data_IF_120140993797
#
_entry.id   IF_120140993797
#
_cell.length_a   1.000
_cell.length_b   1.000
_cell.length_c   1.000
_cell.angle_alpha   90.00
_cell.angle_beta   90.00
_cell.angle_gamma   90.00
#
_symmetry.space_group_name_H-M   'P 1'
#
loop_
_entity.id
_entity.type
_entity.pdbx_description
1 polymer ?
#
# COMPACT_ATOMS: atom_id res chain seq x y z
N UNK A 1 8.76 -8.65 44.05
CA UNK A 1 7.83 -7.26 44.16
C UNK A 1 5.95 -7.70 44.87
N UNK A 2 5.82 -7.70 46.25
CA UNK A 2 4.54 -7.61 46.26
C UNK A 2 3.42 -6.70 46.39
N UNK A 3 3.60 -5.54 45.55
CA UNK A 3 2.82 -4.61 44.88
C UNK A 3 2.82 -3.81 43.60
N UNK A 4 2.25 -4.42 42.82
CA UNK A 4 2.43 -4.67 41.27
C UNK A 4 2.13 -2.75 40.99
N UNK A 5 1.28 -2.00 42.05
CA UNK A 5 0.68 -0.84 41.54
C UNK A 5 2.40 -0.04 42.04
N UNK A 6 2.95 -0.22 42.98
CA UNK A 6 4.20 0.92 43.47
C UNK A 6 5.13 0.67 42.27
N UNK A 7 5.27 -0.86 42.06
CA UNK A 7 6.24 -0.77 40.86
C UNK A 7 6.29 -0.24 39.15
N UNK A 8 4.66 -0.48 38.93
CA UNK A 8 4.29 0.04 37.80
C UNK A 8 4.45 1.34 38.28
N UNK A 9 3.76 2.59 38.96
CA UNK A 9 4.45 4.00 39.45
C UNK A 9 5.84 4.43 39.99
N UNK A 10 6.60 3.46 40.04
CA UNK A 10 7.90 4.10 40.59
C UNK A 10 8.42 3.46 38.43
N UNK A 11 8.20 2.89 38.16
CA UNK A 11 8.65 2.45 36.90
C UNK A 11 8.41 3.95 35.78
N UNK A 12 7.14 4.29 35.87
CA UNK A 12 6.35 4.90 35.25
C UNK A 12 7.30 6.82 35.41
N UNK A 13 7.30 7.07 37.11
CA UNK A 13 7.97 8.24 36.90
C UNK A 13 9.85 8.04 36.56
N UNK A 14 10.34 6.81 37.03
CA UNK A 14 11.48 6.89 36.48
C UNK A 14 11.60 6.85 34.92
N UNK A 15 10.76 6.41 33.69
CA UNK A 15 10.92 6.97 32.55
C UNK A 15 10.35 8.21 32.18
N UNK A 16 9.39 8.94 33.13
CA UNK A 16 9.28 10.39 33.23
C UNK A 16 10.43 11.38 33.27
N UNK A 17 11.20 11.02 34.48
CA UNK A 17 12.56 11.73 34.73
C UNK A 17 13.71 11.51 33.84
N UNK A 18 13.58 9.98 33.38
CA UNK A 18 15.31 9.85 32.56
C UNK A 18 15.02 9.89 31.13
N UNK A 19 13.53 10.32 30.31
CA UNK A 19 13.15 10.56 29.10
C UNK A 19 13.23 9.47 28.15
N UNK A 20 12.66 8.54 28.52
CA UNK A 20 12.29 7.32 28.44
C UNK A 20 13.39 5.63 28.20
N UNK A 21 14.24 6.24 29.57
CA UNK A 21 15.06 5.15 30.09
C UNK A 21 14.85 4.80 31.34
N UNK A 22 15.05 3.55 31.34
CA UNK A 22 14.88 3.03 32.83
C UNK A 22 16.25 2.44 32.88
N UNK A 23 17.34 1.53 34.31
CA UNK A 23 18.03 0.59 34.50
C UNK A 23 17.07 0.17 35.50
N UNK A 24 16.54 -1.37 35.50
CA UNK A 24 15.99 -2.20 36.70
C UNK A 24 17.43 -3.41 37.15
N UNK A 25 17.90 -2.51 38.43
CA UNK A 25 18.80 -3.86 38.97
C UNK A 25 17.95 -4.86 39.95
N UNK A 26 17.99 -6.31 40.05
CA UNK A 26 17.79 -6.69 41.32
C UNK A 26 18.33 -6.85 42.35
N UNK A 27 17.72 -6.57 43.70
CA UNK A 27 18.39 -6.47 45.21
C UNK A 27 18.35 -7.51 45.82
N UNK A 28 19.28 -8.08 46.56
CA UNK A 28 19.02 -9.17 47.48
C UNK A 28 18.56 -8.38 49.09
N UNK A 29 17.16 -9.62 49.70
CA UNK A 29 16.66 -9.07 51.00
C UNK A 29 17.79 -8.91 51.74
N UNK A 30 18.70 -9.28 52.10
CA UNK A 30 19.52 -9.69 52.79
C UNK A 30 20.91 -7.95 52.94
N UNK A 31 21.44 -8.04 51.96
CA UNK A 31 22.69 -7.20 52.00
C UNK A 31 22.90 -5.72 51.16
N UNK A 32 21.74 -5.39 50.51
CA UNK A 32 21.73 -3.86 49.71
C UNK A 32 22.72 -4.30 48.39
N UNK A 33 22.78 -5.88 48.37
CA UNK A 33 23.77 -6.53 46.87
C UNK A 33 23.08 -6.38 45.80
N UNK A 34 23.42 -5.26 44.87
CA UNK A 34 23.10 -5.60 43.37
C UNK A 34 23.29 -6.73 42.86
N UNK A 35 22.39 -7.57 42.80
CA UNK A 35 22.50 -8.74 41.81
C UNK A 35 23.44 -8.36 40.12
N UNK A 36 24.08 -9.00 39.69
CA UNK A 36 24.60 -8.95 38.69
C UNK A 36 23.76 -9.08 37.39
N UNK A 37 22.17 -8.87 37.24
CA UNK A 37 21.82 -8.43 36.29
C UNK A 37 20.89 -7.21 36.46
N UNK A 38 21.01 -6.54 36.30
CA UNK A 38 20.76 -4.81 35.18
C UNK A 38 20.37 -5.19 33.76
N UNK A 39 18.92 -4.56 34.00
CA UNK A 39 18.15 -4.47 32.96
C UNK A 39 17.64 -2.57 32.15
N UNK A 40 18.73 -2.86 31.16
CA UNK A 40 18.70 -1.38 31.18
C UNK A 40 17.45 -1.61 30.01
N UNK A 41 16.08 -0.92 30.08
CA UNK A 41 15.32 -0.60 29.31
C UNK A 41 14.97 0.73 28.71
N UNK A 42 14.28 0.79 27.69
CA UNK A 42 13.53 1.90 27.09
C UNK A 42 12.43 2.06 26.52
N UNK A 43 11.60 3.22 26.87
CA UNK A 43 10.71 3.03 26.32
C UNK A 43 10.03 3.81 24.55
N UNK A 44 11.25 4.69 24.53
CA UNK A 44 11.61 4.82 22.88
C UNK A 44 12.14 3.73 22.20
N UNK A 45 11.80 3.08 20.91
CA UNK A 45 12.84 2.05 20.15
C UNK A 45 13.90 2.58 20.18
N UNK A 46 14.96 2.01 21.26
CA UNK A 46 16.18 2.73 21.38
C UNK A 46 17.20 1.49 21.77
N UNK A 47 18.08 0.72 21.56
CA UNK A 47 18.81 -0.17 21.87
C UNK A 47 19.75 0.50 22.71
N UNK A 48 19.77 -0.22 24.28
CA UNK A 48 20.73 0.35 25.29
C UNK A 48 22.04 0.06 24.35
N UNK A 49 22.51 -1.06 23.62
CA UNK A 49 23.80 -1.18 23.68
C UNK A 49 24.51 -0.43 22.85
N UNK A 50 24.08 0.06 21.69
CA UNK A 50 24.72 0.92 20.56
C UNK A 50 23.92 2.21 20.51
N UNK A 51 22.97 2.45 21.29
CA UNK A 51 22.35 3.49 21.45
C UNK A 51 21.70 3.68 19.80
N UNK A 52 21.35 2.81 19.29
CA UNK A 52 20.38 2.95 18.07
C UNK A 52 19.38 3.43 18.23
N UNK A 53 18.70 4.09 17.92
CA UNK A 53 17.48 4.87 17.88
C UNK A 53 16.44 4.22 16.27
N UNK A 54 15.19 3.25 16.64
CA UNK A 54 14.62 2.97 15.57
C UNK A 54 13.57 4.54 15.45
N UNK A 55 13.25 4.76 14.49
CA UNK A 55 12.38 5.83 14.16
C UNK A 55 10.97 5.15 14.26
N UNK A 56 9.95 6.31 15.06
CA UNK A 56 8.49 6.00 15.47
C UNK A 56 8.12 5.39 14.11
N UNK A 57 6.93 4.10 14.37
CA UNK A 57 6.25 3.16 13.37
C UNK A 57 5.19 4.30 12.51
N UNK A 58 5.14 5.08 12.29
CA UNK A 58 4.40 5.95 11.48
C UNK A 58 3.93 6.06 10.14
N UNK A 59 2.89 5.94 9.25
CA UNK A 59 2.51 5.91 7.96
C UNK A 59 3.59 6.72 7.21
N UNK A 60 4.31 7.90 7.93
CA UNK A 60 5.72 8.62 6.76
C UNK A 60 6.49 7.60 6.68
N UNK A 61 7.09 6.84 7.57
CA UNK A 61 8.17 6.29 7.57
C UNK A 61 7.62 5.07 6.46
N UNK A 62 7.07 4.80 5.85
CA UNK A 62 6.48 3.63 4.67
C UNK A 62 6.22 4.99 3.59
N UNK A 63 6.53 5.79 3.29
CA UNK A 63 6.29 6.61 2.30
C UNK A 63 7.83 6.89 1.50
N UNK A 64 8.05 6.78 0.46
CA UNK A 64 9.33 6.97 -0.47
C UNK A 64 8.97 8.74 -0.60
N UNK A 65 8.14 9.28 -0.67
CA UNK A 65 8.14 10.62 -1.02
C UNK A 65 8.32 11.42 0.41
N UNK A 66 8.23 10.99 1.26
CA UNK A 66 8.74 11.84 2.69
C UNK A 66 9.68 11.56 2.85
N UNK A 67 10.62 12.67 3.22
CA UNK A 67 11.99 12.81 3.92
C UNK A 67 11.92 11.25 5.20
N UNK A 68 11.37 11.22 5.92
CA UNK A 68 11.56 10.38 6.87
C UNK A 68 11.52 8.92 6.73
N UNK A 69 10.76 8.40 5.63
CA UNK A 69 10.86 6.97 5.05
C UNK A 69 11.69 7.21 4.15
N UNK A 70 12.02 7.80 3.12
CA UNK A 70 12.91 7.97 2.12
C UNK A 70 14.10 7.02 2.25
N UNK A 71 14.90 6.54 1.11
CA UNK A 71 15.96 6.30 1.49
C UNK A 71 17.30 7.46 1.15
N UNK A 72 17.80 7.77 2.55
CA UNK A 72 18.76 9.07 2.88
C UNK A 72 19.91 9.35 1.13
N UNK A 73 20.01 8.23 0.46
CA UNK A 73 21.15 8.36 -0.47
C UNK A 73 20.53 8.87 -1.83
N UNK A 74 19.37 8.08 -2.01
CA UNK A 74 18.82 8.50 -3.28
C UNK A 74 17.56 9.49 -3.10
N UNK A 75 16.97 10.08 -1.87
CA UNK A 75 15.96 10.39 -1.61
C UNK A 75 14.32 10.08 -2.00
N UNK A 76 14.39 8.80 -1.90
CA UNK A 76 13.50 7.82 -2.27
C UNK A 76 13.06 7.61 -3.91
N UNK A 77 14.30 8.26 -5.16
CA UNK A 77 14.24 8.07 -6.23
C UNK A 77 14.32 6.46 -6.63
N UNK A 78 15.42 5.85 -6.01
CA UNK A 78 16.16 4.32 -6.11
C UNK A 78 16.81 4.13 -6.93
N UNK A 79 17.01 5.53 -8.05
CA UNK A 79 18.58 5.51 -8.38
C UNK A 79 19.72 6.38 -7.78
N UNK A 80 20.78 6.27 -8.45
CA UNK A 80 21.73 7.36 -7.65
C UNK A 80 22.11 8.27 -8.94
N UNK A 81 21.41 8.50 -10.13
CA UNK A 81 21.36 9.07 -11.29
C UNK A 81 20.25 9.15 -12.39
N UNK A 82 19.75 9.79 -12.51
CA UNK A 82 18.28 10.19 -12.98
C UNK A 82 18.48 9.69 -14.68
N UNK A 83 19.71 10.11 -14.81
CA UNK A 83 19.90 10.12 -16.15
C UNK A 83 20.58 8.89 -16.28
N UNK A 84 21.58 8.39 -15.71
CA UNK A 84 22.25 6.92 -15.96
C UNK A 84 21.10 5.72 -15.95
N UNK A 85 20.28 5.50 -14.64
CA UNK A 85 19.40 4.79 -14.38
C UNK A 85 20.05 3.93 -13.84
N UNK A 86 21.19 4.36 -12.95
CA UNK A 86 21.95 3.31 -11.94
C UNK A 86 21.39 3.25 -10.89
N UNK A 87 21.34 2.06 -10.11
CA UNK A 87 20.55 1.69 -9.07
C UNK A 87 21.45 2.15 -7.94
N UNK A 88 20.79 2.64 -7.20
CA UNK A 88 21.14 3.35 -5.72
C UNK A 88 21.76 2.10 -5.08
N UNK A 89 22.67 2.12 -4.73
CA UNK A 89 23.44 0.87 -3.96
C UNK A 89 22.52 0.75 -2.40
N UNK A 90 22.68 1.70 -1.94
CA UNK A 90 21.98 1.76 -0.57
C UNK A 90 20.86 1.39 -0.58
N UNK A 91 20.24 1.39 -1.11
CA UNK A 91 18.18 0.81 -1.15
C UNK A 91 18.01 -0.38 -2.20
N UNK A 92 19.30 -0.14 -3.11
CA UNK A 92 19.09 -1.44 -4.11
C UNK A 92 17.69 -0.85 -5.02
N UNK A 93 17.08 0.10 -5.13
CA UNK A 93 16.32 0.26 -5.89
C UNK A 93 14.89 0.35 -5.12
N UNK A 94 14.68 -0.36 -3.63
CA UNK A 94 13.65 -0.26 -3.00
C UNK A 94 13.00 1.28 -2.45
N UNK A 95 13.99 2.32 -2.82
CA UNK A 95 13.28 3.71 -2.48
C UNK A 95 13.18 4.17 -1.18
N UNK A 96 13.08 3.59 0.25
CA UNK A 96 12.96 3.29 1.45
C UNK A 96 14.14 3.24 2.55
N UNK A 97 14.20 3.66 3.39
CA UNK A 97 15.01 3.55 4.37
C UNK A 97 15.22 2.14 5.26
N UNK A 98 16.22 1.76 5.43
CA UNK A 98 16.42 0.17 5.89
C UNK A 98 15.31 -0.21 7.19
N UNK A 99 15.24 0.48 7.96
CA UNK A 99 14.12 0.47 9.47
C UNK A 99 12.71 0.69 8.53
N UNK A 100 12.67 1.12 7.73
CA UNK A 100 11.04 0.78 6.78
C UNK A 100 10.58 -0.55 6.49
N UNK A 101 12.33 -1.10 6.02
CA UNK A 101 12.42 -2.17 5.62
C UNK A 101 11.98 -3.36 6.33
N UNK A 102 12.57 -2.95 7.37
CA UNK A 102 12.98 -4.17 9.32
C UNK A 102 11.11 -4.30 9.25
N UNK A 103 10.29 -3.41 9.63
CA UNK A 103 9.07 -3.76 9.68
C UNK A 103 8.06 -4.89 9.00
N UNK A 104 7.45 -5.74 9.33
CA UNK A 104 7.10 -7.02 8.67
C UNK A 104 5.50 -7.47 8.65
N UNK A 105 4.89 -7.78 7.95
CA UNK A 105 4.08 -8.50 8.06
C UNK A 105 4.07 -9.76 7.40
N UNK A 106 3.77 -10.50 8.06
CA UNK A 106 3.81 -12.67 7.52
C UNK A 106 5.10 -12.25 6.85
N UNK A 107 6.62 -11.95 6.99
CA UNK A 107 7.72 -11.99 6.90
C UNK A 107 7.58 -11.09 5.71
N UNK A 108 6.95 -10.48 5.31
CA UNK A 108 7.12 -9.96 4.10
C UNK A 108 6.89 -7.55 4.50
N UNK A 109 8.00 -7.14 4.01
CA UNK A 109 8.29 -5.89 4.52
C UNK A 109 7.28 -5.13 3.29
N UNK A 110 7.09 -3.81 2.86
CA UNK A 110 6.01 -3.12 1.96
C UNK A 110 6.57 -3.32 1.12
N UNK A 111 7.96 -3.31 0.97
CA UNK A 111 8.15 -3.38 -0.87
C UNK A 111 8.31 -4.89 -1.13
N UNK A 112 8.36 -5.80 -0.40
CA UNK A 112 8.11 -7.14 -1.08
C UNK A 112 6.71 -7.44 -1.34
N UNK A 113 5.92 -6.66 -0.46
CA UNK A 113 4.26 -7.19 -0.80
C UNK A 113 4.11 -5.89 -2.26
N UNK A 114 4.66 -4.72 -2.18
CA UNK A 114 4.19 -3.94 -3.05
C UNK A 114 4.91 -4.60 -4.65
N UNK A 115 5.17 -5.28 -4.58
CA UNK A 115 6.67 -6.22 -5.57
C UNK A 115 5.80 -7.41 -6.14
N UNK A 116 5.13 -7.74 -5.29
CA UNK A 116 3.81 -9.19 -6.03
C UNK A 116 3.12 -8.14 -7.28
N UNK A 117 2.42 -9.01 -7.87
CA UNK A 117 1.56 -8.87 -8.82
C UNK A 117 0.35 -8.31 -8.10
N UNK A 118 -0.54 -7.61 -9.06
CA UNK A 118 -1.61 -7.28 -7.60
C UNK A 118 -2.69 -8.56 -7.90
N UNK A 119 -2.45 -9.59 -7.97
CA UNK A 119 -3.08 -10.95 -7.91
C UNK A 119 -2.68 -11.38 -6.70
N UNK A 120 -0.94 -11.90 -6.79
CA UNK A 120 -0.80 -11.84 -5.91
C UNK A 120 -0.75 -11.27 -4.03
N UNK A 121 -0.65 -9.96 -4.65
CA UNK A 121 -0.95 -9.22 -3.41
C UNK A 121 -2.34 -9.18 -2.72
N UNK A 122 -3.53 -9.37 -3.72
CA UNK A 122 -4.47 -9.72 -3.31
C UNK A 122 -4.83 -10.93 -2.38
N UNK A 123 -4.49 -12.40 -3.02
CA UNK A 123 -4.46 -13.60 -2.09
C UNK A 123 -3.43 -13.03 -0.82
N UNK A 124 -2.27 -12.59 -0.89
CA UNK A 124 -1.57 -12.51 0.15
C UNK A 124 -2.51 -11.39 1.66
N UNK A 125 -3.67 -10.53 0.98
CA UNK A 125 -4.44 -9.99 1.55
C UNK A 125 -5.18 -10.60 2.41
N UNK A 126 -6.14 -11.34 1.27
CA UNK A 126 -7.04 -12.13 1.98
C UNK A 126 -6.82 -13.53 3.12
N UNK A 127 -5.20 -14.18 2.43
CA UNK A 127 -4.78 -14.94 3.63
C UNK A 127 -4.42 -14.28 4.69
N UNK A 128 -4.26 -12.90 4.86
CA UNK A 128 -4.46 -12.10 6.02
C UNK A 128 -5.03 -12.10 7.02
N UNK A 129 -5.53 -11.63 6.34
CA UNK A 129 -7.35 -11.81 7.11
C UNK A 129 -7.97 -12.78 7.77
N UNK A 130 -7.72 -13.85 7.28
CA UNK A 130 -8.37 -15.22 7.67
C UNK A 130 -6.91 -15.43 9.01
N UNK A 131 -5.96 -14.99 8.86
CA UNK A 131 -5.17 -15.34 10.18
C UNK A 131 -4.85 -14.46 10.97
N UNK A 132 -5.93 -13.33 11.22
CA UNK A 132 -5.82 -12.24 12.28
C UNK A 132 -6.46 -12.85 13.43
N UNK A 133 -6.01 -12.58 14.78
CA UNK A 133 -6.32 -12.95 15.86
C UNK A 133 -7.58 -12.07 15.99
N UNK A 134 -8.37 -12.05 17.20
CA UNK A 134 -9.30 -11.15 17.91
C UNK A 134 -8.84 -9.76 17.69
N UNK A 135 -7.82 -9.40 18.49
CA UNK A 135 -7.22 -8.19 18.63
C UNK A 135 -6.74 -7.37 17.70
N UNK A 136 -6.21 -8.26 17.16
CA UNK A 136 -5.77 -7.76 15.42
C UNK A 136 -7.18 -7.49 14.44
N UNK A 137 -8.25 -8.63 14.27
CA UNK A 137 -9.07 -7.99 13.67
C UNK A 137 -9.59 -6.96 14.34
N UNK A 138 -9.81 -6.59 15.56
CA UNK A 138 -10.73 -4.89 16.10
C UNK A 138 -9.90 -3.70 15.53
N UNK A 139 -8.20 -3.91 15.31
CA UNK A 139 -7.10 -2.67 15.03
C UNK A 139 -7.53 -3.03 13.30
N UNK A 140 -6.95 -3.94 12.25
CA UNK A 140 -6.61 -3.86 11.07
C UNK A 140 -7.86 -4.28 9.74
N UNK A 141 -8.86 -5.16 10.48
CA UNK A 141 -10.51 -5.40 9.59
C UNK A 141 -10.48 -4.71 8.46
N UNK A 142 -10.89 -3.30 9.17
CA UNK A 142 -11.07 -1.97 8.23
C UNK A 142 -10.59 -1.76 7.36
N UNK A 143 -8.89 -1.74 7.74
CA UNK A 143 -8.09 -0.98 6.48
C UNK A 143 -7.79 -2.70 5.62
N UNK A 144 -7.71 -3.93 6.13
CA UNK A 144 -7.48 -4.86 5.38
C UNK A 144 -8.61 -4.99 4.15
N UNK A 145 -9.61 -4.48 4.98
CA UNK A 145 -10.82 -5.01 3.74
C UNK A 145 -10.99 -3.99 2.50
N UNK A 146 -10.46 -3.06 3.05
CA UNK A 146 -10.46 -1.63 2.01
C UNK A 146 -9.29 -1.96 1.24
N UNK A 147 -7.84 -2.17 1.37
CA UNK A 147 -6.80 -3.27 0.65
C UNK A 147 -7.41 -3.71 -0.02
N UNK A 148 -8.02 -4.32 0.14
CA UNK A 148 -8.67 -5.96 -0.41
C UNK A 148 -9.79 -5.59 -1.51
N UNK A 149 -10.57 -4.48 -1.20
CA UNK A 149 -11.59 -4.46 -1.90
C UNK A 149 -10.63 -3.58 -3.71
N UNK A 150 -10.08 -2.54 -2.90
CA UNK A 150 -9.18 -1.36 -4.03
C UNK A 150 -8.18 -2.61 -5.17
N UNK A 151 -7.62 -3.73 -4.32
CA UNK A 151 -6.87 -4.29 -5.16
C UNK A 151 -7.75 -5.44 -6.07
N UNK A 152 -8.77 -5.78 -5.58
CA UNK A 152 -9.95 -6.19 -6.34
C UNK A 152 -10.81 -5.66 -7.67
N UNK A 153 -10.67 -3.92 -7.73
CA UNK A 153 -11.27 -3.31 -8.17
C UNK A 153 -10.53 -3.20 -9.13
N UNK A 154 -8.87 -3.30 -9.51
CA UNK A 154 -7.53 -3.24 -10.08
C UNK A 154 -8.04 -4.62 -10.68
N UNK A 155 -8.28 -6.01 -9.84
CA UNK A 155 -8.21 -7.21 -11.06
C UNK A 155 -9.15 -6.99 -11.86
N UNK A 156 -10.83 -6.57 -11.66
CA UNK A 156 -11.51 -6.52 -12.64
C UNK A 156 -11.56 -6.10 -13.68
N UNK A 157 -10.51 -4.85 -13.45
CA UNK A 157 -9.95 -4.28 -14.87
C UNK A 157 -8.88 -4.57 -15.86
N UNK A 158 -9.12 -6.03 -15.43
CA UNK A 158 -7.59 -6.68 -16.03
C UNK A 158 -6.48 -6.67 -15.73
N UNK A 159 -5.65 -6.02 -14.53
CA UNK A 159 -4.66 -5.27 -14.36
C UNK A 159 -3.48 -6.31 -13.31
N UNK A 160 -4.52 -7.42 -13.30
CA UNK A 160 -3.93 -9.00 -12.62
C UNK A 160 -2.51 -8.95 -12.70
N UNK A 161 -1.45 -8.39 -13.46
CA UNK A 161 -0.05 -8.86 -13.72
C UNK A 161 0.71 -7.82 -13.60
N UNK A 162 0.20 -6.55 -13.18
CA UNK A 162 0.96 -5.31 -12.66
C UNK A 162 1.47 -5.36 -11.53
N UNK A 163 2.92 -4.71 -11.15
CA UNK A 163 3.15 -4.56 -9.41
C UNK A 163 2.99 -2.90 -9.46
N UNK A 164 2.36 -2.89 -7.82
CA UNK A 164 2.41 -1.61 -7.02
C UNK A 164 4.19 -0.78 -7.14
N UNK A 165 5.35 -1.54 -7.61
CA UNK A 165 6.44 -0.62 -7.58
C UNK A 165 6.56 -0.50 -8.81
N UNK A 166 6.07 -0.56 -9.86
CA UNK A 166 6.35 -0.09 -11.28
C UNK A 166 6.01 1.44 -11.44
N UNK A 167 7.29 2.46 -12.34
CA UNK A 167 6.99 3.44 -12.39
C UNK A 167 6.10 3.98 -13.14
N UNK A 168 5.28 5.02 -12.82
CA UNK A 168 4.03 5.93 -13.78
C UNK A 168 4.30 5.60 -14.96
N UNK A 169 5.36 6.19 -15.54
CA UNK A 169 6.17 6.40 -16.86
C UNK A 169 6.19 5.32 -17.54
N UNK A 170 5.92 4.68 -17.06
CA UNK A 170 6.31 2.78 -17.34
C UNK A 170 5.11 2.43 -18.49
N UNK A 171 3.88 3.12 -17.14
CA UNK A 171 2.45 2.29 -17.86
C UNK A 171 2.24 2.93 -18.96
N UNK A 172 1.85 2.16 -20.28
CA UNK A 172 1.01 1.81 -21.35
C UNK A 172 -0.67 3.06 -21.61
N UNK A 173 -1.12 4.01 -22.53
CA UNK A 173 -2.19 4.74 -22.24
C UNK A 173 -2.84 3.29 -21.35
N UNK A 174 -3.69 2.55 -21.97
CA UNK A 174 -4.69 1.92 -21.86
C UNK A 174 -4.64 1.46 -20.28
N UNK A 175 -3.51 0.81 -19.90
CA UNK A 175 -2.93 0.49 -18.29
C UNK A 175 -3.08 1.76 -17.27
N UNK A 176 -2.91 3.11 -17.78
CA UNK A 176 -3.16 4.08 -17.11
C UNK A 176 -4.59 4.78 -16.67
N UNK A 177 -5.40 4.24 -18.10
CA UNK A 177 -6.78 4.31 -18.19
C UNK A 177 -7.52 3.35 -17.48
N UNK A 178 -6.74 2.05 -17.21
CA UNK A 178 -7.97 1.16 -16.40
C UNK A 178 -7.62 1.22 -14.89
N UNK A 179 -6.23 1.88 -14.88
CA UNK A 179 -5.92 2.63 -13.07
C UNK A 179 -6.85 3.32 -12.39
N UNK A 180 -7.00 4.40 -13.53
CA UNK A 180 -8.16 5.25 -13.28
C UNK A 180 -9.65 5.07 -13.36
N UNK A 181 -10.02 4.43 -14.23
CA UNK A 181 -11.15 3.37 -14.02
C UNK A 181 -11.64 2.72 -12.75
N UNK A 182 -10.58 1.62 -12.24
CA UNK A 182 -10.73 1.05 -11.09
C UNK A 182 -10.91 2.02 -9.58
N UNK A 183 -10.17 3.23 -10.02
CA UNK A 183 -9.98 4.54 -8.86
C UNK A 183 -11.62 4.80 -8.54
N UNK A 184 -12.10 5.19 -9.76
CA UNK A 184 -13.21 5.66 -9.96
C UNK A 184 -14.49 4.81 -9.58
N UNK A 185 -14.43 3.15 -9.92
CA UNK A 185 -15.25 2.52 -9.17
C UNK A 185 -15.01 2.79 -7.73
N UNK A 186 -13.78 2.58 -7.27
CA UNK A 186 -13.94 2.85 -5.52
C UNK A 186 -14.46 3.80 -4.84
N UNK A 187 -14.41 4.80 -5.88
CA UNK A 187 -15.22 6.05 -5.35
C UNK A 187 -16.74 6.07 -5.12
N UNK A 188 -17.10 5.11 -5.48
CA UNK A 188 -18.85 4.96 -5.29
C UNK A 188 -19.48 6.21 -5.80
N UNK A 189 -18.86 6.92 -6.86
CA UNK A 189 -19.52 8.14 -7.52
C UNK A 189 -20.83 8.02 -8.15
N UNK A 190 -22.00 8.85 -8.23
CA UNK A 190 -23.50 8.73 -8.73
C UNK A 190 -24.03 9.76 -9.18
N UNK A 191 -24.16 10.07 -10.18
CA UNK A 191 -24.59 10.97 -11.19
C UNK A 191 -23.45 11.66 -11.84
N UNK A 192 -22.29 10.45 -12.30
CA UNK A 192 -21.01 11.74 -12.98
C UNK A 192 -21.11 10.77 -14.74
N UNK A 193 -20.44 11.40 -15.67
CA UNK A 193 -20.37 11.21 -16.76
C UNK A 193 -19.30 10.95 -16.96
N UNK A 194 -18.68 9.64 -17.08
CA UNK A 194 -17.82 9.23 -17.79
C UNK A 194 -17.33 9.08 -19.34
N UNK A 195 -16.13 9.56 -19.93
CA UNK A 195 -15.83 9.37 -21.08
C UNK A 195 -14.35 8.20 -21.29
N UNK A 196 -14.76 7.30 -21.53
CA UNK A 196 -13.86 6.58 -22.02
C UNK A 196 -13.05 6.17 -23.56
N UNK A 197 -12.20 5.97 -23.77
CA UNK A 197 -11.17 5.82 -24.87
C UNK A 197 -10.61 4.95 -25.24
N UNK A 198 -11.31 3.49 -25.81
CA UNK A 198 -10.59 2.50 -26.56
C UNK A 198 -10.18 1.62 -25.33
N UNK A 199 -10.96 1.65 -23.81
CA UNK A 199 -10.66 0.62 -22.82
C UNK A 199 -10.09 -0.49 -22.78
N UNK A 200 -10.37 -1.09 -24.30
CA UNK A 200 -10.05 -2.43 -24.14
C UNK A 200 -8.65 -2.84 -24.98
N UNK A 201 -7.97 -1.69 -25.68
CA UNK A 201 -6.71 -1.51 -25.54
C UNK A 201 -5.77 -2.89 -24.56
N UNK A 202 -4.62 -3.51 -25.81
CA UNK A 202 -3.83 -4.33 -24.90
C UNK A 202 -5.13 -5.67 -24.12
N UNK A 203 -5.85 -5.49 -23.93
CA UNK A 203 -7.27 -6.60 -23.31
C UNK A 203 -6.96 -7.85 -23.89
N UNK A 204 -7.11 -9.26 -23.34
CA UNK A 204 -7.56 -10.03 -23.50
C UNK A 204 -8.86 -10.40 -23.81
N UNK A 205 -9.92 -11.23 -24.88
CA UNK A 205 -10.96 -11.30 -24.95
C UNK A 205 -11.72 -11.53 -23.51
N UNK A 206 -11.23 -12.31 -22.92
CA UNK A 206 -11.48 -12.90 -21.31
C UNK A 206 -11.33 -11.99 -20.13
N UNK A 207 -10.80 -10.59 -20.35
CA UNK A 207 -10.64 -9.63 -19.84
C UNK A 207 -11.63 -8.86 -20.54
N UNK A 208 -11.99 -8.28 -21.39
CA UNK A 208 -13.00 -7.69 -22.23
C UNK A 208 -13.94 -7.70 -21.18
N UNK A 209 -14.54 -9.18 -21.05
CA UNK A 209 -15.98 -9.54 -20.53
C UNK A 209 -15.94 -8.83 -19.30
N UNK A 210 -15.08 -9.26 -18.11
CA UNK A 210 -14.72 -8.22 -17.14
C UNK A 210 -14.84 -6.68 -17.13
N UNK A 211 -14.41 -6.21 -18.12
CA UNK A 211 -14.05 -4.69 -18.03
C UNK A 211 -16.00 -4.51 -18.13
N UNK A 212 -16.86 -4.86 -19.55
CA UNK A 212 -17.92 -4.78 -19.21
C UNK A 212 -18.74 -5.03 -18.09
N UNK A 213 -18.93 -5.51 -17.25
CA UNK A 213 -19.35 -6.10 -16.68
C UNK A 213 -18.89 -5.01 -15.19
N UNK A 214 -17.81 -4.69 -14.76
CA UNK A 214 -17.28 -3.50 -14.55
C UNK A 214 -18.14 -2.15 -14.89
N UNK A 215 -18.15 -2.11 -15.94
CA UNK A 215 -18.64 -0.68 -16.41
C UNK A 215 -20.49 -1.05 -16.71
N UNK A 216 -20.93 -1.96 -16.68
CA UNK A 216 -22.30 -2.31 -16.53
C UNK A 216 -23.01 -1.85 -14.87
N UNK A 217 -21.89 -2.21 -13.85
CA UNK A 217 -22.10 -1.90 -12.41
C UNK A 217 -21.62 -0.20 -12.45
N UNK A 218 -20.86 0.66 -13.21
CA UNK A 218 -20.64 1.66 -13.40
C UNK A 218 -22.12 2.33 -13.44
N UNK A 219 -22.79 2.24 -14.41
CA UNK A 219 -23.70 2.57 -15.03
C UNK A 219 -25.03 2.42 -14.30
N UNK A 220 -24.95 1.25 -13.43
CA UNK A 220 -26.24 0.74 -12.54
C UNK A 220 -26.19 1.64 -11.63
N UNK A 221 -24.95 2.73 -11.02
CA UNK A 221 -24.77 3.44 -9.63
C UNK A 221 -25.71 5.12 -10.53
N UNK A 222 -26.07 4.80 -11.27
CA UNK A 222 -27.04 6.15 -12.20
C UNK A 222 -26.17 7.14 -12.34
N UNK A 223 -24.92 6.58 -13.51
CA UNK A 223 -23.60 7.05 -14.03
C UNK A 223 -24.10 6.76 -15.77
N UNK A 224 -23.60 7.97 -16.28
CA UNK A 224 -23.68 7.78 -17.59
C UNK A 224 -22.07 7.80 -18.49
N UNK A 225 -22.06 6.75 -19.42
CA UNK A 225 -21.03 6.31 -19.93
C UNK A 225 -20.60 6.50 -21.34
N UNK A 226 -19.63 7.13 -21.94
CA UNK A 226 -19.82 7.27 -23.51
C UNK A 226 -18.22 6.56 -23.54
N UNK A 227 -18.40 5.08 -24.49
CA UNK A 227 -17.24 4.63 -24.65
C UNK A 227 -17.47 4.08 -26.65
N UNK A 228 -15.95 5.19 -26.53
CA UNK A 228 -15.46 4.93 -27.80
C UNK A 228 -14.95 4.05 -27.98
N UNK A 229 -14.85 3.05 -28.61
CA UNK A 229 -14.45 1.65 -29.22
C UNK A 229 -14.60 0.97 -30.54
N UNK A 230 -14.07 0.20 -30.83
CA UNK A 230 -13.82 -0.92 -32.03
C UNK A 230 -13.86 -2.23 -31.84
N UNK A 231 -14.35 -2.67 -30.44
CA UNK A 231 -14.43 -3.69 -30.31
C UNK A 231 -15.84 -4.28 -30.40
N UNK A 232 -16.53 -5.56 -31.01
CA UNK A 232 -17.32 -5.87 -31.17
C UNK A 232 -18.09 -6.38 -30.02
N UNK A 233 -17.27 -6.96 -28.80
CA UNK A 233 -18.17 -7.38 -27.72
C UNK A 233 -18.49 -6.21 -26.88
N UNK A 234 -18.04 -5.14 -26.92
CA UNK A 234 -18.22 -4.21 -26.06
C UNK A 234 -19.38 -3.14 -27.07
N UNK A 235 -19.49 -3.14 -28.39
CA UNK A 235 -20.42 -2.72 -29.28
C UNK A 235 -21.95 -3.55 -28.99
N UNK A 236 -21.57 -4.43 -28.74
CA UNK A 236 -23.09 -5.05 -28.39
C UNK A 236 -23.30 -5.22 -27.38
N UNK A 237 -22.91 -4.82 -26.33
CA UNK A 237 -23.27 -4.44 -25.07
C UNK A 237 -23.89 -3.08 -24.92
N UNK A 238 -23.60 -2.10 -25.51
CA UNK A 238 -24.00 -0.74 -25.05
C UNK A 238 -25.79 -0.94 -25.20
N UNK A 239 -26.29 0.49 -24.68
CA UNK A 239 -27.60 0.19 -24.93
C UNK A 239 -28.30 1.56 -25.84
N UNK A 240 -27.02 2.11 -26.22
CA UNK A 240 -27.10 3.22 -27.83
C UNK A 240 -25.66 2.93 -28.30
N UNK A 241 -26.01 3.29 -29.74
CA UNK A 241 -25.00 2.96 -30.45
C UNK A 241 -24.71 4.12 -31.15
N UNK A 242 -23.72 5.12 -31.21
CA UNK A 242 -23.23 5.83 -31.72
C UNK A 242 -22.53 6.04 -33.05
N UNK A 243 -22.73 6.19 -35.02
CA UNK A 243 -22.02 5.46 -35.67
C UNK A 243 -21.70 6.91 -35.79
N UNK A 244 -20.13 6.94 -36.36
CA UNK A 244 -19.96 8.25 -37.17
C UNK A 244 -19.53 8.02 -38.65
N UNK A 245 -19.92 8.85 -39.42
CA UNK A 245 -20.02 7.81 -40.87
C UNK A 245 -18.38 7.98 -41.38
N UNK A 246 -18.28 7.61 -43.00
CA UNK A 246 -17.82 7.41 -43.86
C UNK A 246 -16.05 8.58 -44.21
N UNK A 247 -16.61 9.65 -43.44
CA UNK A 247 -15.42 10.52 -44.15
C UNK A 247 -15.15 11.40 -42.11
N UNK A 248 -14.03 12.01 -42.35
CA UNK A 248 -13.99 12.78 -41.24
C UNK A 248 -14.00 14.47 -41.29
N UNK A 249 -14.06 15.37 -40.98
CA UNK A 249 -14.73 17.02 -40.71
C UNK A 249 -15.31 16.91 -41.16
N UNK A 250 -15.41 18.14 -42.04
CA UNK A 250 -16.94 18.78 -42.84
C UNK A 250 -18.30 17.80 -43.45
N UNK A 251 -16.67 16.55 -44.10
CA UNK A 251 -17.70 15.48 -44.69
C UNK A 251 -18.07 14.70 -44.22
N UNK A 252 -17.44 14.87 -42.76
CA UNK A 252 -17.70 13.06 -41.73
C UNK A 252 -19.53 13.16 -41.07
N UNK A 253 -20.06 11.96 -41.09
CA UNK A 253 -20.82 11.65 -40.72
C UNK A 253 -22.09 11.55 -39.76
#
# INVERSE_FOLDING_TARGET
>A
VKDESRLFEAVENALNYSNGLVNIGLISDSKFEIYKREFLLSSHFTCPNDNFAFPEVEPRLFSFNSPYGACPDCAGLGKKDIFLKTICPTCEGKRLRKEALSVKILNKNIYDVCSLSLEEAYDFFVSYEAKLTTREKTIASTIVKEIIDRLGFLLEVGLNYLQMTREAESLSGGEAQRIRLASQIGSKLSNTLYVLDEPTIGLHERDTEKLINTLKELKNRHNSLIVVEHDETIIKSADHLVDLGEFAGINGG
#
